data_IF_059246831215
#
_entry.id   IF_059246831215
#
_cell.length_a   1.000
_cell.length_b   1.000
_cell.length_c   1.000
_cell.angle_alpha   90.00
_cell.angle_beta   90.00
_cell.angle_gamma   90.00
#
_symmetry.space_group_name_H-M   'P 1'
#
loop_
_entity.id
_entity.type
_entity.pdbx_description
1 polymer ?
#
# COMPACT_ATOMS: atom_id res chain seq x y z
N UNK A 1 -17.92 12.09 19.20
CA UNK A 1 -16.93 11.44 18.48
C UNK A 1 -17.52 10.40 17.43
N UNK A 2 -17.26 10.72 15.98
CA UNK A 2 -17.60 10.04 15.06
C UNK A 2 -16.50 9.43 14.31
N UNK A 3 -16.54 8.24 14.62
CA UNK A 3 -14.97 7.46 13.61
C UNK A 3 -16.12 6.44 12.83
N UNK A 4 -15.28 7.31 10.92
CA UNK A 4 -15.08 6.58 9.69
C UNK A 4 -14.24 6.37 9.39
N UNK A 5 -14.95 4.69 8.77
CA UNK A 5 -14.09 3.89 8.25
C UNK A 5 -14.55 3.46 6.62
N UNK A 6 -13.40 3.60 6.27
CA UNK A 6 -13.55 3.79 4.66
C UNK A 6 -12.95 2.21 3.96
N UNK A 7 -13.51 1.81 3.05
CA UNK A 7 -13.05 0.19 2.50
C UNK A 7 -12.19 0.61 1.13
N UNK A 8 -11.19 -0.73 0.39
CA UNK A 8 -10.94 -0.96 -0.81
C UNK A 8 -9.30 0.00 -0.41
N UNK A 9 -9.18 1.07 -0.88
CA UNK A 9 -7.75 1.64 -1.22
C UNK A 9 -7.93 2.95 -2.66
N UNK A 10 -6.92 3.29 -2.30
CA UNK A 10 -7.59 4.49 -3.47
C UNK A 10 -6.93 4.62 -4.86
N UNK A 11 -6.28 3.51 -5.24
CA UNK A 11 -6.00 3.11 -6.63
C UNK A 11 -7.03 2.09 -6.85
N UNK A 12 -8.37 2.17 -6.40
CA UNK A 12 -9.79 1.01 -6.72
C UNK A 12 -10.74 1.98 -6.21
N UNK A 13 -10.88 3.81 -6.22
CA UNK A 13 -11.83 4.29 -5.94
C UNK A 13 -12.47 4.90 -7.22
N UNK A 14 -13.64 5.36 -7.60
CA UNK A 14 -14.63 5.66 -9.19
C UNK A 14 -13.68 6.63 -9.67
N UNK A 15 -13.77 7.52 -8.35
CA UNK A 15 -12.79 8.45 -9.72
C UNK A 15 -11.80 8.95 -9.77
N UNK A 16 -10.73 8.02 -8.75
CA UNK A 16 -9.47 8.78 -8.62
C UNK A 16 -8.59 7.00 -8.37
N UNK A 17 -9.14 5.96 -9.01
CA UNK A 17 -8.66 4.96 -9.12
C UNK A 17 -8.02 4.67 -10.35
N UNK A 18 -7.21 3.62 -10.76
CA UNK A 18 -6.86 2.74 -12.23
C UNK A 18 -7.96 2.32 -13.19
N UNK A 19 -8.66 3.51 -13.94
CA UNK A 19 -9.79 3.04 -14.87
C UNK A 19 -8.95 1.75 -15.75
N UNK A 20 -10.14 1.09 -15.76
CA UNK A 20 -11.55 0.58 -15.59
C UNK A 20 -11.39 -0.25 -14.15
N UNK A 21 -10.38 -0.37 -13.38
CA UNK A 21 -10.19 -1.81 -12.80
C UNK A 21 -10.15 -1.13 -11.16
N UNK A 22 -11.41 -0.38 -11.15
CA UNK A 22 -11.70 0.79 -10.13
C UNK A 22 -12.81 -0.08 -9.26
N UNK A 23 -13.31 -0.08 -8.44
CA UNK A 23 -14.70 -0.56 -7.59
C UNK A 23 -15.99 0.31 -7.93
N UNK A 24 -17.31 0.25 -7.42
CA UNK A 24 -18.18 0.99 -7.75
C UNK A 24 -18.34 2.15 -6.47
N UNK A 25 -17.87 2.41 -5.97
CA UNK A 25 -18.18 3.19 -4.43
C UNK A 25 -16.64 4.28 -4.47
N UNK A 26 -17.07 5.12 -3.72
CA UNK A 26 -15.69 6.00 -3.40
C UNK A 26 -15.28 5.50 -2.37
N UNK A 27 -13.84 5.37 -2.42
CA UNK A 27 -12.81 4.99 -0.94
C UNK A 27 -11.70 6.22 -0.82
N UNK A 28 -12.32 7.36 -1.35
CA UNK A 28 -11.66 8.89 -0.87
C UNK A 28 -12.16 9.60 0.55
N UNK A 29 -11.85 9.45 1.90
CA UNK A 29 -11.97 10.11 3.20
C UNK A 29 -12.78 11.21 2.76
N UNK A 30 -12.90 11.92 1.99
CA UNK A 30 -14.04 13.15 1.85
C UNK A 30 -15.35 12.83 1.73
N UNK A 31 -15.61 11.48 1.49
CA UNK A 31 -16.99 10.89 0.70
C UNK A 31 -17.11 10.48 2.00
N UNK A 32 -16.99 10.10 3.36
CA UNK A 32 -16.97 9.44 4.48
C UNK A 32 -18.92 10.07 4.97
N UNK A 33 -17.99 11.70 5.17
CA UNK A 33 -19.41 12.33 5.91
C UNK A 33 -20.54 12.31 4.57
N UNK A 34 -20.25 12.56 3.80
CA UNK A 34 -21.27 11.81 2.58
C UNK A 34 -21.92 10.60 2.88
N UNK A 35 -21.22 9.76 2.95
CA UNK A 35 -22.10 8.35 3.29
C UNK A 35 -22.78 7.98 4.51
N UNK A 36 -21.92 8.76 5.51
CA UNK A 36 -22.51 8.87 6.69
C UNK A 36 -23.83 9.97 7.14
N UNK A 37 -24.39 10.43 6.25
CA UNK A 37 -25.07 11.43 5.80
C UNK A 37 -25.10 12.74 6.61
N UNK A 38 -24.04 12.62 7.17
CA UNK A 38 -23.11 14.49 7.26
C UNK A 38 -22.46 15.44 6.81
N UNK A 39 -23.09 15.39 5.17
CA UNK A 39 -22.04 15.96 4.46
C UNK A 39 -21.90 17.44 4.17
N UNK A 40 -22.04 18.38 5.35
CA UNK A 40 -21.78 19.40 5.99
C UNK A 40 -20.56 19.13 6.64
N UNK A 41 -19.96 18.16 6.98
CA UNK A 41 -18.66 18.12 8.07
C UNK A 41 -17.69 17.51 6.82
N UNK A 42 -16.36 18.02 7.52
CA UNK A 42 -15.65 17.31 7.23
C UNK A 42 -15.04 16.91 8.29
N UNK A 43 -13.82 15.41 7.64
CA UNK A 43 -13.14 14.30 9.06
C UNK A 43 -12.51 15.60 9.72
N UNK A 44 -11.91 15.72 10.67
CA UNK A 44 -10.75 16.45 11.82
C UNK A 44 -9.40 16.16 11.35
N UNK A 45 -9.77 14.48 11.53
CA UNK A 45 -8.25 14.14 11.09
C UNK A 45 -8.35 13.27 10.06
N UNK A 46 -7.56 12.53 9.13
CA UNK A 46 -7.95 11.29 8.22
C UNK A 46 -6.22 10.55 8.66
N UNK A 47 -6.79 9.23 9.18
CA UNK A 47 -5.36 8.43 8.74
C UNK A 47 -5.77 6.95 7.48
N UNK A 48 -4.41 7.50 7.09
CA UNK A 48 -3.76 6.61 5.70
C UNK A 48 -3.78 5.41 6.33
N UNK A 49 -3.90 3.87 6.20
CA UNK A 49 -3.83 2.67 6.84
C UNK A 49 -3.15 2.22 5.93
N UNK A 50 -1.88 2.00 5.45
CA UNK A 50 -0.53 1.18 4.66
C UNK A 50 -0.63 0.15 5.75
N UNK A 51 0.23 -1.47 4.30
CA UNK A 51 0.91 -2.30 4.75
C UNK A 51 2.45 -1.83 4.46
N UNK A 52 3.03 -2.40 5.28
CA UNK A 52 5.03 -2.51 5.07
C UNK A 52 4.89 -2.83 3.87
N UNK A 53 4.03 -3.63 2.86
CA UNK A 53 4.31 -3.83 1.97
C UNK A 53 2.95 -3.63 0.59
N UNK A 54 3.31 -3.79 -0.38
CA UNK A 54 1.97 -3.66 -1.58
C UNK A 54 1.12 -4.88 -1.64
N UNK A 55 0.11 -4.69 -1.68
CA UNK A 55 -1.00 -6.21 -1.99
C UNK A 55 -2.33 -5.29 -3.31
N UNK A 56 -2.56 -6.50 -4.03
CA UNK A 56 -3.42 -5.97 -5.55
C UNK A 56 -4.60 -7.59 -4.44
N UNK A 57 -5.47 -6.92 -5.34
CA UNK A 57 -6.53 -7.99 -5.36
C UNK A 57 -7.81 -7.46 -6.91
N UNK A 58 -7.35 -9.08 -7.56
CA UNK A 58 -8.44 -8.39 -8.44
C UNK A 58 -7.76 -8.16 -9.78
N UNK A 59 -7.87 -8.04 -11.25
CA UNK A 59 -7.25 -7.80 -12.37
C UNK A 59 -6.53 -6.07 -12.21
N UNK A 60 -5.44 -5.41 -13.34
CA UNK A 60 -5.08 -4.56 -13.16
C UNK A 60 -3.92 -4.46 -13.01
N UNK A 61 -3.40 -3.07 -13.36
CA UNK A 61 -1.92 -2.95 -13.62
C UNK A 61 -0.91 -2.97 -12.08
N UNK A 62 -0.35 -3.33 -11.81
CA UNK A 62 0.37 -3.37 -10.63
C UNK A 62 1.74 -3.38 -10.64
N UNK A 63 2.46 -2.17 -10.33
CA UNK A 63 4.09 -2.13 -10.79
C UNK A 63 4.48 -3.01 -10.14
N UNK A 64 4.54 -2.76 -8.51
CA UNK A 64 5.60 -3.28 -7.41
C UNK A 64 5.02 -4.94 -7.63
N UNK A 65 4.16 -6.02 -8.13
CA UNK A 65 4.65 -7.29 -8.49
C UNK A 65 5.44 -7.39 -9.30
N UNK A 66 5.95 -6.40 -9.97
CA UNK A 66 7.09 -7.06 -10.89
C UNK A 66 8.46 -6.83 -10.23
N UNK A 67 8.66 -6.01 -9.11
CA UNK A 67 10.18 -5.68 -8.75
C UNK A 67 10.96 -6.86 -8.39
N UNK A 68 10.12 -8.10 -7.86
CA UNK A 68 10.58 -9.40 -7.19
C UNK A 68 10.52 -10.61 -8.27
N UNK A 69 11.68 -11.66 -7.63
CA UNK A 69 11.05 -12.88 -8.18
C UNK A 69 9.80 -13.54 -7.64
N UNK A 70 9.17 -14.60 -8.33
CA UNK A 70 8.28 -15.50 -7.52
C UNK A 70 8.59 -16.04 -6.28
N UNK A 71 10.12 -16.04 -6.31
CA UNK A 71 10.02 -17.10 -4.94
C UNK A 71 9.95 -16.32 -3.46
N UNK A 72 10.28 -14.96 -3.82
CA UNK A 72 10.16 -13.79 -2.88
C UNK A 72 8.94 -12.91 -2.35
N UNK A 73 8.29 -13.11 -3.57
CA UNK A 73 6.59 -13.00 -3.55
C UNK A 73 5.97 -14.19 -2.96
N UNK A 74 6.13 -15.11 -3.08
CA UNK A 74 5.65 -16.56 -2.47
C UNK A 74 5.89 -16.05 -1.04
N UNK A 75 7.18 -15.94 -0.28
CA UNK A 75 7.64 -16.22 0.75
C UNK A 75 6.94 -15.10 1.50
N UNK A 76 6.66 -14.09 0.56
CA UNK A 76 6.09 -12.22 1.22
C UNK A 76 4.51 -12.78 1.91
N UNK A 77 3.92 -13.67 0.47
CA UNK A 77 2.40 -13.85 0.62
C UNK A 77 2.17 -15.00 1.78
N UNK A 78 2.97 -15.59 1.99
CA UNK A 78 3.09 -16.86 3.07
C UNK A 78 3.27 -16.19 4.67
N UNK A 79 4.19 -15.29 4.39
CA UNK A 79 4.84 -14.68 5.96
C UNK A 79 3.48 -13.70 6.29
N UNK A 80 3.06 -13.12 5.34
CA UNK A 80 1.61 -12.03 5.38
C UNK A 80 0.51 -12.79 5.73
N UNK A 81 0.31 -13.68 5.44
CA UNK A 81 -1.54 -14.96 5.22
C UNK A 81 -1.93 -14.02 4.02
N UNK A 82 -1.31 -13.67 3.24
CA UNK A 82 -2.20 -12.90 1.91
C UNK A 82 -2.78 -13.82 1.28
N UNK A 83 -3.91 -14.44 1.67
CA UNK A 83 -5.22 -15.11 0.68
C UNK A 83 -6.49 -14.17 0.96
N UNK A 84 -7.44 -14.53 0.55
CA UNK A 84 -8.63 -14.35 0.44
C UNK A 84 -9.31 -15.03 1.45
N UNK A 85 -10.04 -14.25 2.39
CA UNK A 85 -10.26 -14.78 4.02
C UNK A 85 -11.81 -15.82 3.35
N UNK A 86 -12.58 -15.60 2.11
CA UNK A 86 -13.48 -16.46 1.69
C UNK A 86 -13.05 -17.54 1.23
N UNK A 87 -12.41 -17.31 0.06
CA UNK A 87 -11.82 -18.05 -0.92
C UNK A 87 -10.28 -19.19 -1.36
N UNK A 88 -10.02 -18.44 -0.39
CA UNK A 88 -8.47 -18.94 -0.29
C UNK A 88 -7.29 -19.05 -1.50
N UNK A 89 -7.85 -17.40 -2.19
CA UNK A 89 -7.13 -17.52 -3.49
C UNK A 89 -5.89 -16.22 -3.37
N UNK A 90 -4.65 -17.00 -3.38
CA UNK A 90 -3.32 -16.02 -3.02
C UNK A 90 -3.74 -14.94 -3.70
N UNK A 91 -3.24 -13.38 -3.21
CA UNK A 91 -3.32 -12.24 -3.01
C UNK A 91 -2.15 -11.85 -4.31
N UNK A 92 -2.20 -11.17 -4.80
CA UNK A 92 -0.92 -10.51 -5.68
C UNK A 92 -0.56 -9.65 -4.66
N UNK A 93 1.21 -9.47 -4.87
CA UNK A 93 1.77 -8.76 -3.66
C UNK A 93 3.04 -8.50 -3.78
N UNK A 94 3.40 -7.77 -3.66
CA UNK A 94 4.57 -6.82 -3.73
C UNK A 94 5.87 -6.18 -3.05
N UNK A 95 6.84 -5.09 -3.42
CA UNK A 95 7.65 -4.55 -2.28
C UNK A 95 6.75 -3.15 -1.73
N UNK A 96 6.70 -2.41 -0.67
CA UNK A 96 6.19 -1.09 -0.41
C UNK A 96 6.63 -0.39 -1.93
N UNK A 97 5.62 0.11 -2.28
CA UNK A 97 5.63 1.20 -3.49
C UNK A 97 4.91 2.71 -3.17
N UNK A 98 6.03 3.28 -2.95
CA UNK A 98 6.05 4.39 -2.14
C UNK A 98 5.56 5.66 -3.61
N UNK A 99 5.49 5.70 -4.84
CA UNK A 99 4.97 6.18 -6.06
C UNK A 99 3.04 6.09 -5.25
N UNK A 100 2.71 4.58 -5.47
CA UNK A 100 1.67 4.73 -5.60
C UNK A 100 1.30 4.97 -4.11
N UNK A 101 2.01 4.81 -2.98
CA UNK A 101 1.24 4.52 -1.52
C UNK A 101 0.98 6.39 -1.32
N UNK A 102 2.35 7.32 -2.27
CA UNK A 102 2.19 8.87 -2.45
C UNK A 102 0.68 9.74 -2.58
N UNK A 103 0.68 8.95 -4.06
CA UNK A 103 -0.98 9.69 -4.48
C UNK A 103 -1.70 8.98 -3.65
N UNK A 104 -1.85 7.58 -3.42
CA UNK A 104 -3.08 7.63 -2.34
C UNK A 104 -3.11 8.24 -0.93
N UNK A 105 -2.18 8.74 -0.30
CA UNK A 105 -2.37 9.10 0.86
C UNK A 105 -2.45 10.72 0.36
N UNK A 106 -2.29 11.18 -0.91
CA UNK A 106 -2.64 12.75 -1.29
C UNK A 106 -4.35 12.90 -2.31
N UNK A 107 -4.58 11.54 -2.19
CA UNK A 107 -6.18 11.32 -2.40
C UNK A 107 -6.75 11.41 -1.06
N UNK A 108 -6.54 10.81 -0.54
CA UNK A 108 -7.07 10.79 0.68
C UNK A 108 -7.05 11.76 2.05
N UNK A 109 -6.26 12.65 1.31
CA UNK A 109 -5.64 13.79 2.45
C UNK A 109 -5.69 13.62 3.60
N UNK A 110 -4.74 12.30 4.04
CA UNK A 110 -4.29 12.03 4.91
C UNK A 110 -2.80 12.93 5.48
N UNK A 111 -3.46 13.17 6.96
CA UNK A 111 -2.66 14.04 8.17
C UNK A 111 -1.67 13.19 8.78
N UNK A 112 -1.91 11.41 8.96
CA UNK A 112 -0.82 10.27 9.57
C UNK A 112 -1.38 9.40 9.31
N UNK A 113 -0.63 8.71 9.31
CA UNK A 113 -0.19 7.32 8.60
C UNK A 113 -0.30 6.64 9.80
N UNK A 114 -0.88 5.07 9.44
CA UNK A 114 -0.89 3.88 10.51
C UNK A 114 -0.58 2.98 9.39
N UNK A 115 1.36 2.14 9.52
CA UNK A 115 1.74 1.83 9.09
C UNK A 115 1.49 0.19 9.86
N UNK A 116 1.00 -0.24 9.35
CA UNK A 116 0.40 -2.29 9.58
C UNK A 116 1.39 -3.21 9.16
N UNK A 117 1.68 -4.50 10.16
CA UNK A 117 2.12 -5.87 8.93
C UNK A 117 3.60 -5.10 8.94
N UNK A 118 4.25 -4.71 9.70
CA UNK A 118 5.89 -4.80 9.49
C UNK A 118 6.20 -5.79 10.08
N UNK A 119 5.95 -6.10 11.20
CA UNK A 119 6.46 -7.54 11.88
C UNK A 119 6.87 -8.76 10.64
N UNK A 120 5.53 -8.75 9.45
CA UNK A 120 6.19 -9.54 7.77
C UNK A 120 7.60 -9.84 7.94
N UNK A 121 7.80 -8.27 7.84
CA UNK A 121 9.25 -8.04 7.18
C UNK A 121 10.19 -8.66 8.05
N UNK A 122 10.17 -9.49 9.21
CA UNK A 122 10.93 -9.63 9.86
C UNK A 122 11.55 -10.97 9.43
N UNK A 123 11.17 -11.38 7.94
CA UNK A 123 11.53 -12.68 7.48
C UNK A 123 12.44 -12.41 6.70
N UNK A 124 13.28 -10.81 6.43
CA UNK A 124 13.98 -10.86 5.17
C UNK A 124 15.41 -10.19 5.67
N UNK A 125 16.14 -10.49 5.24
CA UNK A 125 17.19 -9.99 5.43
C UNK A 125 17.44 -8.33 5.05
N UNK A 126 17.34 -8.30 3.22
CA UNK A 126 17.15 -7.56 2.85
C UNK A 126 15.85 -7.02 2.19
N UNK A 127 15.37 -5.68 2.20
CA UNK A 127 13.97 -5.33 2.16
C UNK A 127 13.63 -4.43 0.84
N UNK A 128 13.43 -4.96 -0.26
CA UNK A 128 13.08 -4.01 -1.32
C UNK A 128 12.22 -2.79 -1.50
N UNK A 129 12.25 -1.88 -1.60
CA UNK A 129 10.85 -0.98 -1.72
C UNK A 129 11.22 -0.13 -3.07
N UNK A 130 9.88 0.09 -3.74
CA UNK A 130 9.70 0.49 -4.70
C UNK A 130 9.77 2.46 -4.88
N UNK A 131 10.83 2.79 -5.29
CA UNK A 131 11.10 4.19 -4.63
C UNK A 131 10.68 5.35 -5.94
N UNK A 132 10.24 4.97 -7.23
CA UNK A 132 10.44 5.31 -8.59
C UNK A 132 9.74 4.55 -9.22
N UNK A 133 8.99 5.26 -10.77
CA UNK A 133 8.58 4.19 -12.05
C UNK A 133 9.85 4.69 -13.09
N UNK A 134 10.20 3.42 -13.80
CA UNK A 134 11.15 3.97 -15.13
C UNK A 134 9.46 3.59 -16.18
N UNK A 135 9.88 4.36 -17.36
CA UNK A 135 9.52 4.72 -18.63
C UNK A 135 10.54 4.92 -19.85
N UNK A 136 10.96 3.87 -20.94
CA UNK A 136 11.70 4.33 -21.62
C UNK A 136 13.14 4.33 -20.74
N UNK A 137 13.92 5.69 -20.40
CA UNK A 137 14.68 6.05 -20.14
C UNK A 137 14.80 7.05 -18.88
N UNK A 138 13.13 7.16 -18.88
CA UNK A 138 12.93 8.33 -17.76
C UNK A 138 12.43 8.07 -16.52
N UNK A 139 12.87 8.51 -15.36
CA UNK A 139 12.45 7.74 -14.18
C UNK A 139 11.26 9.50 -13.79
N UNK A 140 10.46 8.36 -12.79
CA UNK A 140 9.14 9.33 -12.14
C UNK A 140 8.86 8.97 -10.44
N UNK A 141 8.37 9.84 -9.85
CA UNK A 141 7.66 9.57 -8.94
C UNK A 141 6.25 9.86 -8.87
N UNK A 142 5.70 10.66 -9.65
CA UNK A 142 4.72 10.78 -10.20
C UNK A 142 3.80 9.61 -10.57
N UNK A 143 2.59 9.57 -9.70
CA UNK A 143 1.62 8.69 -9.81
C UNK A 143 0.50 9.20 -11.01
N UNK A 144 0.35 8.46 -12.30
CA UNK A 144 -0.77 9.60 -13.18
C UNK A 144 -1.73 7.34 -13.39
N UNK A 145 -3.05 7.69 -12.70
CA UNK A 145 -3.74 7.07 -13.08
C UNK A 145 -4.28 6.38 -14.43
N UNK A 146 -3.85 7.66 -15.15
CA UNK A 146 -4.67 7.58 -16.48
C UNK A 146 -3.54 6.81 -17.62
N UNK A 147 -2.49 6.88 -17.35
CA UNK A 147 -0.94 6.31 -17.91
C UNK A 147 -1.26 4.57 -17.68
N UNK A 148 -0.89 4.13 -18.73
CA UNK A 148 -0.40 2.62 -19.35
C UNK A 148 0.47 2.28 -18.29
N UNK A 149 0.11 1.80 -16.73
CA UNK A 149 0.71 1.19 -16.11
C UNK A 149 1.87 0.38 -15.93
N UNK A 150 1.00 -0.46 -17.05
CA UNK A 150 2.00 -1.59 -17.60
C UNK A 150 3.14 -1.36 -18.08
N UNK A 151 3.64 -0.15 -18.54
CA UNK A 151 4.27 0.62 -19.69
C UNK A 151 5.81 0.55 -18.77
N UNK A 152 5.30 0.61 -17.26
CA UNK A 152 6.16 1.37 -16.20
C UNK A 152 7.21 0.02 -16.03
N UNK A 153 8.41 0.19 -15.52
CA UNK A 153 9.09 -0.99 -14.93
C UNK A 153 9.23 -0.14 -12.98
N UNK A 154 9.49 -1.08 -11.78
CA UNK A 154 9.66 -0.24 -10.52
C UNK A 154 11.47 0.10 -10.89
N UNK A 155 11.75 1.07 -10.05
CA UNK A 155 13.15 1.16 -9.58
C UNK A 155 12.67 0.92 -8.37
N UNK A 156 14.09 0.04 -8.14
CA UNK A 156 13.97 -0.64 -6.71
C UNK A 156 15.24 0.16 -5.61
N UNK A 157 15.19 0.19 -4.53
CA UNK A 157 16.05 0.60 -3.51
C UNK A 157 16.29 -0.51 -2.36
N UNK A 158 17.26 -1.01 -1.98
CA UNK A 158 17.22 -2.05 -0.85
C UNK A 158 17.56 -1.68 0.62
N UNK A 159 16.79 -1.83 1.33
CA UNK A 159 17.04 -1.47 2.58
C UNK A 159 17.49 -2.93 3.54
N UNK A 160 18.06 -2.34 4.19
CA UNK A 160 18.79 -3.27 5.31
C UNK A 160 17.52 -3.86 6.46
N UNK A 161 17.24 -5.43 6.44
CA UNK A 161 16.14 -5.86 7.31
C UNK A 161 16.27 -5.98 8.43
N UNK A 162 15.52 -6.24 9.14
CA UNK A 162 15.82 -6.91 10.71
C UNK A 162 14.79 -8.38 10.80
N UNK A 163 15.53 -9.47 11.32
CA UNK A 163 15.64 -10.88 11.55
C UNK A 163 15.16 -10.90 12.74
N UNK A 164 14.86 -10.45 13.35
CA UNK A 164 14.19 -10.24 15.24
C UNK A 164 12.50 -10.15 14.51
N UNK A 165 11.55 -11.17 15.45
CA UNK A 165 10.64 -10.78 15.43
C UNK A 165 10.04 -9.96 16.34
N UNK A 166 9.05 -8.96 15.90
CA UNK A 166 8.76 -7.61 16.48
C UNK A 166 7.32 -7.85 16.67
N UNK A 167 6.53 -9.13 16.56
CA UNK A 167 5.26 -9.12 16.77
C UNK A 167 4.74 -8.71 18.23
N UNK A 168 5.57 -9.16 19.36
CA UNK A 168 5.42 -8.26 20.68
C UNK A 168 6.04 -7.35 21.27
N UNK A 169 6.27 -6.30 19.99
CA UNK A 169 6.65 -4.98 20.62
C UNK A 169 5.58 -3.98 20.79
N UNK A 170 5.49 -3.28 20.99
CA UNK A 170 4.79 -2.80 21.82
C UNK A 170 5.05 -0.70 21.81
N UNK A 171 6.01 -1.04 21.90
CA UNK A 171 6.34 1.09 21.74
C UNK A 171 7.68 0.63 20.67
N UNK A 172 7.82 2.21 20.21
CA UNK A 172 9.12 2.20 19.33
C UNK A 172 9.77 1.93 19.82
N UNK A 173 10.87 2.25 21.20
CA UNK A 173 12.12 2.11 21.44
C UNK A 173 12.54 0.45 21.64
N UNK A 174 11.49 -0.67 21.73
CA UNK A 174 11.80 -2.12 21.34
C UNK A 174 12.01 -2.37 20.07
N UNK A 175 11.88 -1.31 18.97
CA UNK A 175 11.58 -1.70 17.52
C UNK A 175 13.44 -2.09 16.94
N UNK A 176 13.78 -2.87 16.29
CA UNK A 176 15.22 -2.91 15.89
C UNK A 176 15.04 -1.55 14.92
N UNK A 177 16.96 -1.06 15.03
CA UNK A 177 17.36 0.25 14.53
C UNK A 177 16.68 0.50 12.88
N UNK A 178 16.79 -1.12 12.59
CA UNK A 178 16.27 -1.08 11.08
C UNK A 178 15.18 -0.89 10.87
N UNK A 179 14.40 -1.26 11.28
CA UNK A 179 12.70 -1.53 11.47
C UNK A 179 12.47 0.15 11.46
N UNK A 180 13.01 1.14 12.55
CA UNK A 180 12.95 2.34 12.47
C UNK A 180 13.01 2.75 11.28
N UNK A 181 14.21 2.93 10.67
CA UNK A 181 14.85 3.12 9.88
C UNK A 181 13.82 2.72 8.51
N UNK A 182 13.31 1.92 8.04
CA UNK A 182 12.17 1.82 7.13
C UNK A 182 10.76 2.38 7.25
#
# INVERSE_FOLDING_TARGET
NVLLEAQLGAMRDIDYGIFPYTSSSSTIAAYGPIGAGIPRRHPDHVVGVLKAYSTCVGAGPFVAERAMPDSWMDSLRESGGEYGAATGRPRRVGPFDIVASQYGLKCQGADKIALTKLDVLSAFDEIPVVTAYKKNQTCTQDFDPLENLDSYEPVIEYLPGWTTDISNCHNWEELPDNAKAY
#
